data_IF_038354925626
#
_entry.id   IF_038354925626
#
_cell.length_a   1.000
_cell.length_b   1.000
_cell.length_c   1.000
_cell.angle_alpha   90.00
_cell.angle_beta   90.00
_cell.angle_gamma   90.00
#
_symmetry.space_group_name_H-M   'P 1'
#
loop_
_entity.id
_entity.type
_entity.pdbx_description
1 polymer ?
#
# COMPACT_ATOMS: atom_id res chain seq x y z
N UNK A 1 42.35 8.15 19.79
CA UNK A 1 40.67 7.97 20.22
C UNK A 1 40.11 8.65 19.42
N UNK A 2 40.06 9.61 19.34
CA UNK A 2 39.22 10.73 19.21
C UNK A 2 39.68 10.61 17.56
N UNK A 3 40.32 10.28 17.07
CA UNK A 3 41.02 9.95 15.54
C UNK A 3 40.09 8.85 15.53
N UNK A 4 39.86 7.75 15.63
CA UNK A 4 39.65 6.18 15.31
C UNK A 4 38.38 6.34 15.29
N UNK A 5 37.40 7.04 16.72
CA UNK A 5 35.77 7.65 16.55
C UNK A 5 35.55 8.04 15.16
N UNK A 6 36.32 9.30 14.55
CA UNK A 6 35.70 9.69 13.19
C UNK A 6 36.31 8.76 12.55
N UNK A 7 37.34 8.45 12.14
CA UNK A 7 37.24 7.41 10.95
C UNK A 7 36.44 6.22 10.93
N UNK A 8 35.62 5.61 12.20
CA UNK A 8 34.94 4.96 12.36
C UNK A 8 33.30 4.85 11.98
N UNK A 9 33.33 6.75 12.44
CA UNK A 9 32.00 7.36 11.74
C UNK A 9 31.93 7.27 10.37
N UNK A 10 33.30 7.55 9.77
CA UNK A 10 33.38 8.21 8.59
C UNK A 10 33.24 7.39 7.56
N UNK A 11 33.63 5.93 8.01
CA UNK A 11 33.32 4.00 7.33
C UNK A 11 31.70 4.14 7.51
N UNK A 12 31.31 4.48 9.07
CA UNK A 12 29.30 4.11 8.76
C UNK A 12 29.06 4.83 7.98
N UNK A 13 29.38 5.82 7.92
CA UNK A 13 28.87 6.95 6.97
C UNK A 13 28.75 6.39 5.29
N UNK A 14 29.91 6.13 4.78
CA UNK A 14 30.21 6.05 3.38
C UNK A 14 29.40 4.03 3.04
N UNK A 15 29.41 3.51 4.36
CA UNK A 15 28.50 2.50 4.01
C UNK A 15 27.20 2.43 3.64
N UNK A 16 26.28 3.39 4.62
CA UNK A 16 24.86 3.82 4.36
C UNK A 16 24.99 4.57 3.22
N UNK A 17 26.04 5.52 2.63
CA UNK A 17 25.67 5.97 1.49
C UNK A 17 25.81 4.51 0.22
N UNK A 18 27.20 3.65 0.25
CA UNK A 18 27.06 2.87 -0.64
C UNK A 18 25.58 2.06 -0.07
N UNK A 19 25.20 1.75 0.74
CA UNK A 19 23.68 0.51 0.74
C UNK A 19 22.81 1.70 -0.07
N UNK A 20 22.61 2.46 0.54
CA UNK A 20 21.35 3.42 -0.09
C UNK A 20 21.55 3.67 -2.05
N UNK A 21 22.71 3.51 -2.17
CA UNK A 21 22.87 3.94 -3.99
C UNK A 21 22.46 2.63 -4.36
N UNK A 22 23.00 1.21 -3.93
CA UNK A 22 22.66 0.12 -4.11
C UNK A 22 21.69 -0.40 -4.41
N UNK A 23 20.07 -0.01 -3.19
CA UNK A 23 19.15 -0.03 -2.91
C UNK A 23 18.62 0.77 -4.17
N UNK A 24 18.71 1.87 -4.48
CA UNK A 24 17.84 2.44 -5.80
C UNK A 24 18.41 2.13 -6.66
N UNK A 25 20.07 1.59 -7.32
CA UNK A 25 19.96 0.73 -8.68
C UNK A 25 19.36 -0.46 -8.45
N UNK A 26 18.90 -1.29 -7.83
CA UNK A 26 18.37 -2.44 -7.61
C UNK A 26 16.77 -2.32 -7.57
N UNK A 27 16.14 -1.16 -7.50
CA UNK A 27 15.14 -0.59 -7.30
C UNK A 27 14.51 0.09 -9.05
N UNK A 28 15.50 0.66 -10.15
CA UNK A 28 15.85 1.08 -11.07
C UNK A 28 15.33 0.16 -11.84
N UNK A 29 16.61 -0.80 -11.37
CA UNK A 29 16.69 -2.11 -12.72
C UNK A 29 15.60 -3.29 -12.62
N UNK A 30 14.26 -3.28 -11.27
CA UNK A 30 13.29 -4.22 -11.32
C UNK A 30 11.87 -3.28 -10.94
N UNK A 31 11.90 -1.99 -11.23
CA UNK A 31 10.80 -1.00 -11.34
C UNK A 31 9.55 -1.39 -11.49
N UNK A 32 9.84 -1.69 -12.37
CA UNK A 32 8.75 -2.45 -14.13
C UNK A 32 7.74 -3.19 -13.08
N UNK A 33 8.16 -4.19 -12.85
CA UNK A 33 7.95 -5.66 -11.54
C UNK A 33 6.52 -4.57 -10.83
N UNK A 34 6.98 -3.77 -10.47
CA UNK A 34 6.14 -3.23 -9.02
C UNK A 34 4.67 -3.04 -9.40
N UNK A 35 4.75 -2.62 -10.91
CA UNK A 35 3.25 -2.87 -11.18
C UNK A 35 2.25 -3.83 -10.93
N UNK A 36 2.98 -5.15 -11.51
CA UNK A 36 2.23 -6.25 -11.22
C UNK A 36 1.93 -7.09 -9.81
N UNK A 37 2.71 -6.81 -8.97
CA UNK A 37 2.77 -7.73 -7.54
C UNK A 37 2.71 -6.30 -6.49
N UNK A 38 0.95 -6.19 -5.91
CA UNK A 38 0.28 -5.32 -5.10
C UNK A 38 0.80 -5.27 -3.66
N UNK A 39 1.47 -6.53 -3.22
CA UNK A 39 2.20 -6.68 -2.19
C UNK A 39 3.39 -6.11 -1.64
N UNK A 40 3.92 -5.54 -2.88
CA UNK A 40 5.29 -4.21 -2.93
C UNK A 40 4.67 -3.17 -2.33
N UNK A 41 3.59 -2.02 -2.96
CA UNK A 41 3.08 -1.36 -2.88
C UNK A 41 2.16 -0.77 -1.46
N UNK A 42 1.60 -1.94 -0.68
CA UNK A 42 0.62 -2.10 0.41
C UNK A 42 1.54 -2.26 1.67
N UNK A 43 3.09 -1.92 1.44
CA UNK A 43 3.84 -1.71 2.50
C UNK A 43 5.22 -0.51 2.15
N UNK A 44 5.36 0.00 0.95
CA UNK A 44 6.11 0.69 1.05
C UNK A 44 5.35 1.97 -0.36
N UNK A 45 5.00 3.25 0.75
CA UNK A 45 5.04 4.15 -0.15
C UNK A 45 5.53 5.29 -0.52
N UNK A 46 7.34 4.96 -0.37
CA UNK A 46 8.16 6.10 -0.22
C UNK A 46 8.08 6.54 -1.81
N UNK A 47 8.08 7.76 -1.63
CA UNK A 47 8.17 9.07 -2.83
C UNK A 47 8.75 8.48 -4.12
N UNK A 48 9.86 7.68 -3.70
CA UNK A 48 10.85 7.48 -5.15
C UNK A 48 10.23 6.44 -5.57
N UNK A 49 9.89 5.44 -4.71
CA UNK A 49 9.11 4.07 -5.27
C UNK A 49 7.99 4.64 -6.16
N UNK A 50 6.95 5.09 -5.38
CA UNK A 50 6.31 6.01 -6.09
C UNK A 50 5.98 6.87 -7.25
N UNK A 51 6.97 7.90 -7.37
CA UNK A 51 7.48 8.63 -8.52
C UNK A 51 7.72 8.09 -10.03
N UNK A 52 8.33 6.44 -9.41
CA UNK A 52 8.66 6.05 -10.63
C UNK A 52 7.32 4.98 -11.24
N UNK A 53 6.93 4.51 -10.32
CA UNK A 53 5.65 3.63 -11.03
C UNK A 53 4.26 4.31 -11.20
N UNK A 54 4.06 5.61 -10.76
CA UNK A 54 2.90 6.22 -10.56
C UNK A 54 3.03 7.45 -11.95
N UNK A 55 2.56 7.09 -12.76
CA UNK A 55 2.05 8.41 -13.97
C UNK A 55 1.00 8.86 -14.22
N UNK A 56 0.54 9.77 -15.23
CA UNK A 56 -0.11 10.38 -15.63
C UNK A 56 -1.46 9.23 -16.03
N UNK A 57 -1.22 8.05 -16.58
CA UNK A 57 -2.03 6.72 -17.04
C UNK A 57 -2.52 6.19 -15.66
N UNK A 58 -1.96 5.78 -14.20
CA UNK A 58 -1.87 5.19 -13.47
C UNK A 58 -3.20 5.20 -12.66
N UNK A 59 -4.31 4.11 -12.49
CA UNK A 59 -5.03 4.23 -11.38
C UNK A 59 -4.65 3.66 -10.45
N UNK A 60 -4.49 3.90 -9.34
CA UNK A 60 -4.45 3.27 -8.05
C UNK A 60 -5.62 2.51 -7.27
N UNK A 61 -5.77 1.77 -7.07
CA UNK A 61 -7.06 0.71 -6.89
C UNK A 61 -6.82 -0.24 -5.49
N UNK A 62 -7.63 0.01 -4.31
CA UNK A 62 -7.76 0.01 -3.48
C UNK A 62 -8.46 -1.01 -2.91
N UNK A 63 -8.04 -2.21 -2.13
CA UNK A 63 -9.19 -3.00 -1.80
C UNK A 63 -8.32 -4.00 -0.82
N UNK A 64 -9.11 -5.21 -0.56
CA UNK A 64 -8.24 -6.33 0.21
C UNK A 64 -7.92 -7.37 -0.82
N UNK A 65 -8.46 -8.51 -0.19
CA UNK A 65 -7.69 -9.80 -0.68
C UNK A 65 -8.23 -10.60 -1.85
N UNK A 66 -9.58 -9.25 -2.69
CA UNK A 66 -9.83 -9.33 -3.89
C UNK A 66 -8.67 -8.98 -4.36
N UNK A 67 -7.57 -8.24 -4.19
CA UNK A 67 -6.62 -7.71 -5.03
C UNK A 67 -5.27 -8.69 -5.22
N UNK A 68 -5.80 -9.64 -4.29
CA UNK A 68 -4.35 -10.81 -4.11
C UNK A 68 -3.47 -11.34 -5.40
N UNK A 69 -2.64 -11.37 -5.68
CA UNK A 69 -1.71 -11.96 -6.92
C UNK A 69 -2.39 -12.92 -7.00
N UNK A 70 -2.76 -13.08 -8.84
CA UNK A 70 -3.00 -14.38 -9.89
C UNK A 70 -2.68 -14.41 -10.79
N UNK A 71 -2.42 -15.77 -11.17
CA UNK A 71 -1.70 -16.06 -12.44
C UNK A 71 -2.64 -15.88 -13.55
N UNK A 72 -3.79 -15.29 -13.70
CA UNK A 72 -5.05 -15.59 -14.32
C UNK A 72 -4.74 -14.04 -14.99
N UNK A 73 -4.67 -14.55 -16.79
CA UNK A 73 -4.76 -13.64 -17.89
C UNK A 73 -5.51 -12.37 -17.64
N UNK A 74 -6.78 -12.69 -16.47
CA UNK A 74 -7.88 -11.69 -16.16
C UNK A 74 -7.58 -11.07 -14.74
N UNK A 75 -6.23 -11.05 -14.22
CA UNK A 75 -5.61 -10.43 -13.12
C UNK A 75 -5.29 -9.14 -13.84
N UNK A 76 -5.87 -7.87 -12.85
CA UNK A 76 -5.95 -7.04 -13.74
C UNK A 76 -4.84 -6.24 -14.00
N UNK A 77 -3.56 -6.00 -13.29
CA UNK A 77 -2.45 -5.66 -13.71
C UNK A 77 -1.80 -6.39 -15.11
N UNK A 78 -2.09 -7.86 -15.00
CA UNK A 78 -1.75 -8.16 -16.26
C UNK A 78 -2.69 -8.29 -17.18
N UNK A 79 -4.05 -7.69 -17.27
CA UNK A 79 -4.36 -7.35 -18.31
C UNK A 79 -4.51 -6.07 -18.89
N UNK A 80 -4.30 -5.40 -17.67
CA UNK A 80 -4.88 -3.41 -18.57
C UNK A 80 -3.37 -3.32 -18.67
N UNK A 81 -2.48 -3.62 -17.80
CA UNK A 81 -0.72 -2.83 -18.19
C UNK A 81 0.00 -3.64 -19.19
N UNK A 82 -0.43 -4.54 -19.42
CA UNK A 82 0.80 -5.36 -20.43
C UNK A 82 -0.62 -6.04 -21.58
N UNK A 83 -1.72 -5.54 -21.15
CA UNK A 83 -3.32 -5.26 -22.60
C UNK A 83 -3.17 -4.52 -23.55
N UNK A 84 -2.27 -3.71 -23.42
CA UNK A 84 -2.27 -2.46 -24.35
C UNK A 84 -3.46 -1.71 -24.20
N UNK A 85 -3.61 -1.23 -22.67
CA UNK A 85 -4.97 -0.27 -22.40
C UNK A 85 -4.05 1.16 -22.44
N UNK A 86 -4.92 2.57 -22.81
CA UNK A 86 -4.77 3.36 -22.41
C UNK A 86 -4.37 4.04 -20.21
N UNK A 87 -4.68 3.66 -20.08
CA UNK A 87 -4.23 2.79 -18.53
C UNK A 87 -3.36 2.10 -18.17
N UNK A 88 -2.44 2.53 -16.77
CA UNK A 88 -2.19 1.42 -15.76
C UNK A 88 -2.92 1.11 -14.64
N UNK A 89 -2.92 -0.29 -14.08
CA UNK A 89 -3.37 -0.32 -12.72
C UNK A 89 -2.25 -0.46 -11.81
N UNK A 90 -2.49 -0.07 -10.62
CA UNK A 90 -1.35 -0.17 -9.22
C UNK A 90 -2.38 -0.89 -8.09
N UNK A 91 -2.12 -2.22 -7.89
CA UNK A 91 -3.01 -2.22 -7.00
C UNK A 91 -2.63 -2.40 -5.43
N UNK A 92 -3.61 -1.89 -4.74
CA UNK A 92 -2.55 -2.02 -3.15
C UNK A 92 -3.97 -2.19 -2.38
N UNK A 93 -3.43 -3.44 -1.94
CA UNK A 93 -4.22 -4.28 -0.98
C UNK A 93 -3.91 -5.50 -0.16
N UNK A 94 -4.61 -6.11 0.36
CA UNK A 94 -4.41 -8.08 0.81
C UNK A 94 -5.29 -8.06 1.64
N UNK A 95 -5.44 -9.39 2.46
CA UNK A 95 -6.16 -9.60 3.54
C UNK A 95 -6.54 -8.95 4.94
N UNK A 96 -7.31 -8.01 5.29
CA UNK A 96 -7.36 -6.87 6.25
C UNK A 96 -7.14 -5.33 5.50
N UNK A 97 -7.12 -5.68 4.68
CA UNK A 97 -6.47 -3.93 3.78
C UNK A 97 -7.92 -3.60 3.98
N UNK A 98 -7.96 -3.04 5.13
CA UNK A 98 -9.35 -2.06 4.80
C UNK A 98 -9.49 -0.62 4.98
N UNK A 99 -10.75 -0.14 5.04
CA UNK A 99 -10.82 1.75 5.29
C UNK A 99 -9.54 2.36 5.85
N UNK A 100 -9.36 1.82 7.34
CA UNK A 100 -7.94 2.51 8.15
C UNK A 100 -6.72 1.94 7.67
N UNK A 101 -6.12 1.13 6.89
CA UNK A 101 -5.06 1.28 6.50
C UNK A 101 -5.14 1.51 4.97
N UNK A 102 -5.76 1.65 4.28
CA UNK A 102 -6.07 2.26 3.03
C UNK A 102 -6.26 3.61 3.18
N UNK A 103 -6.86 4.43 4.14
CA UNK A 103 -6.63 5.91 4.48
C UNK A 103 -5.18 6.46 4.83
N UNK A 104 -4.57 5.41 5.45
CA UNK A 104 -3.68 5.95 5.90
C UNK A 104 -2.42 6.02 4.40
N UNK A 105 -2.77 5.18 3.65
CA UNK A 105 -1.64 4.31 2.19
C UNK A 105 -1.72 6.29 1.03
N UNK A 106 -3.69 5.92 0.97
CA UNK A 106 -3.91 7.25 0.26
C UNK A 106 -3.42 8.36 0.71
N UNK A 107 -3.50 8.83 2.08
CA UNK A 107 -2.90 9.79 2.37
C UNK A 107 -1.22 10.23 2.27
N UNK A 108 -0.27 8.66 2.71
CA UNK A 108 0.83 8.64 2.00
C UNK A 108 1.37 9.01 0.82
N UNK A 109 0.21 8.62 -0.35
CA UNK A 109 0.92 8.71 -1.71
C UNK A 109 -0.03 9.61 -1.94
N UNK A 110 -1.06 10.48 -1.70
CA UNK A 110 -1.94 11.68 -2.56
C UNK A 110 -0.77 12.60 -3.49
N UNK A 111 0.00 13.12 -3.26
CA UNK A 111 1.14 13.64 -3.91
C UNK A 111 1.41 13.01 -4.85
N UNK A 112 1.79 11.69 -5.09
CA UNK A 112 2.07 11.29 -5.99
C UNK A 112 1.37 10.60 -7.19
N UNK A 113 -0.06 10.95 -7.11
CA UNK A 113 -1.00 10.52 -7.95
C UNK A 113 -1.00 11.84 -9.04
N UNK A 114 -0.83 11.79 -9.69
CA UNK A 114 -0.25 12.83 -11.02
C UNK A 114 -1.86 13.00 -11.87
N UNK A 115 -3.05 12.35 -11.69
CA UNK A 115 -4.00 12.31 -12.50
C UNK A 115 -5.10 12.55 -11.53
N UNK A 116 -5.00 12.83 -10.17
CA UNK A 116 -6.22 12.33 -9.22
C UNK A 116 -7.29 11.63 -8.99
N UNK A 117 -6.89 10.47 -9.95
CA UNK A 117 -8.11 9.17 -9.77
C UNK A 117 -7.27 7.97 -9.10
N UNK A 118 -8.60 7.50 -8.16
CA UNK A 118 -7.95 6.40 -7.29
C UNK A 118 -9.21 5.60 -7.51
N UNK A 119 -9.39 4.32 -7.18
CA UNK A 119 -10.24 3.56 -7.13
C UNK A 119 -10.33 3.14 -5.85
N UNK A 120 -11.52 2.70 -5.09
CA UNK A 120 -11.80 2.15 -3.88
C UNK A 120 -13.19 1.53 -4.00
N UNK A 121 -12.46 0.09 -3.26
CA UNK A 121 -13.24 -1.06 -3.27
C UNK A 121 -13.61 -1.31 -2.23
N UNK A 122 -14.80 -1.22 -1.41
CA UNK A 122 -15.41 -1.77 -0.66
C UNK A 122 -16.45 -2.75 -0.64
N UNK A 123 -15.96 -3.67 0.43
CA UNK A 123 -16.81 -4.98 0.57
C UNK A 123 -17.58 -4.74 2.23
N UNK A 124 -19.11 -5.01 1.75
CA UNK A 124 -20.00 -4.76 2.91
C UNK A 124 -19.19 -5.64 4.27
N UNK A 125 -18.61 -6.64 4.38
CA UNK A 125 -18.51 -7.36 5.14
C UNK A 125 -17.06 -6.56 6.40
N UNK A 126 -16.90 -5.49 5.62
CA UNK A 126 -15.76 -4.37 6.84
C UNK A 126 -16.97 -4.09 7.33
N UNK A 127 -17.96 -3.81 7.53
CA UNK A 127 -19.10 -2.97 8.24
C UNK A 127 -19.54 -3.60 8.99
N UNK A 128 -19.41 -4.87 9.26
CA UNK A 128 -20.21 -5.66 10.18
C UNK A 128 -19.72 -5.79 11.95
N UNK A 129 -20.38 -6.22 12.96
CA UNK A 129 -20.04 -5.80 13.79
C UNK A 129 -18.77 -5.80 14.61
N UNK A 130 -18.24 -7.12 13.96
CA UNK A 130 -16.75 -7.12 14.61
C UNK A 130 -16.01 -6.30 13.96
N UNK A 131 -15.99 -5.36 12.65
CA UNK A 131 -15.77 -4.68 11.77
C UNK A 131 -13.27 -4.90 11.65
N UNK A 132 -12.45 -4.59 11.94
CA UNK A 132 -11.51 -4.32 11.55
C UNK A 132 -10.87 -4.52 13.31
N UNK A 133 -10.55 -5.77 13.50
CA UNK A 133 -9.63 -6.60 14.56
C UNK A 133 -8.51 -5.48 14.95
N UNK A 134 -7.88 -5.27 16.22
CA UNK A 134 -6.47 -5.19 16.36
C UNK A 134 -5.48 -5.81 15.79
N UNK A 135 -5.41 -6.88 16.17
CA UNK A 135 -4.37 -7.74 15.35
C UNK A 135 -4.47 -8.47 13.89
N UNK A 136 -5.61 -8.29 13.62
CA UNK A 136 -5.52 -7.41 12.04
C UNK A 136 -5.12 -6.69 11.50
N UNK A 137 -5.27 -5.54 11.81
CA UNK A 137 -4.88 -3.91 11.38
C UNK A 137 -3.66 -4.05 11.41
N UNK A 138 -3.02 -4.42 13.28
CA UNK A 138 -0.85 -4.83 13.11
C UNK A 138 -0.35 -5.59 12.19
N UNK A 139 -1.27 -6.56 11.60
CA UNK A 139 -0.71 -7.21 10.64
C UNK A 139 -0.24 -6.34 9.10
N UNK A 140 -1.10 -5.48 8.80
CA UNK A 140 -1.05 -4.67 7.62
C UNK A 140 -0.38 -3.54 8.35
N UNK A 141 -0.70 -2.93 9.53
CA UNK A 141 -0.07 -1.58 9.64
C UNK A 141 1.77 -1.50 9.29
N UNK A 142 2.24 -0.36 8.13
CA UNK A 142 3.38 0.17 8.20
C UNK A 142 3.50 1.13 9.05
N UNK A 143 4.31 1.13 9.54
CA UNK A 143 4.95 2.87 10.31
C UNK A 143 5.27 3.81 9.21
N UNK A 144 5.98 3.11 8.36
CA UNK A 144 6.43 4.09 7.24
C UNK A 144 5.54 4.90 6.40
N UNK A 145 4.87 4.11 5.97
CA UNK A 145 3.34 4.41 5.15
C UNK A 145 3.04 6.11 6.22
N UNK A 146 2.67 5.61 7.53
CA UNK A 146 1.81 6.31 8.25
C UNK A 146 2.60 7.67 8.67
N UNK A 147 3.84 7.25 8.78
CA UNK A 147 5.10 8.66 9.18
C UNK A 147 4.88 9.55 7.58
N UNK A 148 4.70 9.24 6.46
CA UNK A 148 4.53 9.84 5.30
C UNK A 148 3.20 10.31 5.21
N UNK A 149 1.95 9.78 5.55
CA UNK A 149 0.96 10.48 6.20
C UNK A 149 0.47 11.33 7.04
N UNK A 150 1.52 10.97 7.57
CA UNK A 150 1.53 12.71 9.01
C UNK A 150 2.30 13.62 8.67
N UNK A 151 3.54 13.63 7.47
CA UNK A 151 4.06 14.72 7.37
C UNK A 151 3.23 15.14 5.87
N UNK A 152 1.93 14.70 5.09
CA UNK A 152 1.79 15.36 3.74
C UNK A 152 0.84 16.47 4.51
N UNK A 153 1.16 17.72 4.57
CA UNK A 153 0.55 19.12 4.92
C UNK A 153 -0.59 19.42 3.86
N UNK A 154 -0.72 18.64 2.44
CA UNK A 154 -1.94 18.82 1.24
C UNK A 154 -3.13 18.27 2.51
N UNK A 155 -3.23 17.41 3.20
CA UNK A 155 -3.95 16.83 4.46
C UNK A 155 -4.23 17.50 5.53
N UNK A 156 -5.81 18.38 5.67
CA UNK A 156 -5.78 18.51 6.52
C UNK A 156 -5.07 18.34 8.16
N UNK A 157 -4.47 19.14 8.86
CA UNK A 157 -4.45 18.71 10.34
C UNK A 157 -5.05 17.54 10.75
N UNK A 158 -6.78 18.44 11.32
CA UNK A 158 -7.70 17.75 11.72
C UNK A 158 -8.13 16.24 10.83
N UNK A 159 -7.56 16.13 9.75
CA UNK A 159 -7.83 15.21 9.02
C UNK A 159 -7.02 14.46 10.00
N UNK A 160 -5.29 14.58 9.68
CA UNK A 160 -4.67 13.39 10.18
C UNK A 160 -5.32 13.57 11.55
N UNK A 161 -5.05 14.11 12.07
CA UNK A 161 -5.44 13.78 14.03
C UNK A 161 -6.38 12.78 13.80
N UNK A 162 -7.31 13.09 12.61
CA UNK A 162 -8.75 12.01 13.05
C UNK A 162 -8.21 10.33 12.46
N UNK A 163 -7.21 10.06 11.85
CA UNK A 163 -6.61 9.10 11.42
C UNK A 163 -5.75 8.63 12.43
N UNK A 164 -5.48 9.77 12.59
CA UNK A 164 -3.81 9.34 13.92
C UNK A 164 -4.57 8.42 14.99
N UNK A 165 -5.67 8.74 15.65
CA UNK A 165 -6.50 9.09 16.75
C UNK A 165 -7.20 7.15 16.32
N UNK A 166 -8.12 7.08 15.22
CA UNK A 166 -7.96 5.79 14.86
C UNK A 166 -7.17 4.47 14.62
N UNK A 167 -5.42 5.00 14.14
CA UNK A 167 -4.60 3.94 14.34
C UNK A 167 -4.33 3.80 15.87
N UNK A 168 -4.35 4.90 16.56
CA UNK A 168 -4.15 4.34 18.05
C UNK A 168 -4.88 3.93 18.45
N UNK A 169 -6.31 3.59 18.01
CA UNK A 169 -7.17 2.82 18.47
C UNK A 169 -6.94 1.16 18.15
N UNK A 170 -6.88 1.02 17.22
CA UNK A 170 -6.17 -0.35 16.08
C UNK A 170 -4.81 -0.52 16.61
N UNK A 171 -4.05 0.07 16.74
CA UNK A 171 -2.73 -0.68 17.40
C UNK A 171 -2.33 -1.20 19.04
N UNK A 172 -3.58 -1.59 19.59
CA UNK A 172 -3.25 -1.90 21.05
C UNK A 172 -2.64 -2.94 21.32
N UNK A 173 -3.02 -4.33 20.46
CA UNK A 173 -2.32 -5.92 20.39
C UNK A 173 -0.84 -4.95 20.06
N UNK A 174 -0.32 -4.00 19.68
CA UNK A 174 1.39 -3.95 19.36
C UNK A 174 1.45 -2.65 20.32
N UNK A 175 1.62 -2.55 21.53
CA UNK A 175 2.11 -1.69 22.47
C UNK A 175 3.42 -1.16 22.02
N UNK A 176 4.16 -2.05 21.32
CA UNK A 176 5.35 -1.34 21.04
C UNK A 176 5.53 -0.14 19.54
N UNK A 177 4.72 -0.83 18.77
CA UNK A 177 4.72 0.19 18.00
C UNK A 177 3.45 1.43 18.12
N UNK A 178 2.68 1.34 19.20
CA UNK A 178 1.70 2.18 19.32
C UNK A 178 2.67 3.43 20.29
N UNK A 179 3.66 3.15 20.95
CA UNK A 179 4.47 3.73 21.64
C UNK A 179 5.48 4.95 20.38
N UNK A 180 5.96 4.38 19.39
CA UNK A 180 6.60 4.54 18.50
C UNK A 180 5.66 5.60 17.51
N UNK A 181 4.19 5.52 17.15
CA UNK A 181 3.23 6.19 16.68
C UNK A 181 2.90 7.13 17.20
N UNK A 182 2.78 7.45 18.65
CA UNK A 182 2.83 8.30 19.27
C UNK A 182 3.59 9.61 19.41
N UNK A 183 5.09 9.01 19.57
CA UNK A 183 6.18 10.14 19.61
C UNK A 183 5.74 10.22 17.65
N UNK A 184 6.04 9.42 16.78
CA UNK A 184 5.69 10.55 15.14
C UNK A 184 4.47 11.58 15.29
N UNK A 185 3.31 11.03 15.79
CA UNK A 185 2.26 12.29 16.31
C UNK A 185 2.50 13.33 16.81
N UNK A 186 3.46 13.37 17.80
CA UNK A 186 3.99 14.89 18.43
C UNK A 186 5.73 15.08 18.00
N UNK A 187 5.96 14.34 17.10
CA UNK A 187 6.84 14.79 16.27
C UNK A 187 6.15 16.02 14.91
N UNK A 188 5.29 15.06 14.26
CA UNK A 188 5.12 15.79 12.76
C UNK A 188 3.23 16.48 13.39
N UNK A 189 2.56 16.35 14.16
CA UNK A 189 1.16 17.08 14.80
C UNK A 189 1.30 18.02 15.41
N UNK A 190 2.42 17.79 16.58
CA UNK A 190 2.37 18.71 17.46
C UNK A 190 3.44 19.50 18.08
N UNK A 191 4.32 19.35 17.70
CA UNK A 191 6.11 19.85 17.30
C UNK A 191 6.12 19.80 18.50
N UNK A 192 5.94 19.17 20.00
CA UNK A 192 6.23 19.06 21.05
C UNK A 192 7.39 18.42 22.00
N UNK A 193 8.11 17.67 20.89
CA UNK A 193 9.37 17.02 21.17
C UNK A 193 10.39 17.80 21.76
N UNK A 194 11.33 17.63 22.21
CA UNK A 194 12.16 17.87 22.93
C UNK A 194 13.49 17.53 21.93
N UNK A 195 14.59 18.49 21.50
CA UNK A 195 15.52 18.66 20.57
C UNK A 195 16.00 17.06 20.07
N UNK A 196 16.63 16.95 21.40
CA UNK A 196 17.33 15.22 21.47
C UNK A 196 15.99 13.99 20.85
N UNK A 197 15.20 13.70 21.38
CA UNK A 197 13.83 12.92 20.89
C UNK A 197 13.48 13.31 19.16
N UNK A 198 13.42 14.82 19.23
CA UNK A 198 13.15 14.94 17.55
C UNK A 198 14.31 14.69 16.74
N UNK A 199 15.39 14.59 17.13
CA UNK A 199 16.69 13.58 16.12
C UNK A 199 16.85 12.57 16.30
N UNK A 200 16.47 11.78 17.48
CA UNK A 200 16.43 10.33 17.60
C UNK A 200 15.41 9.71 16.71
N UNK A 201 13.99 10.19 16.43
CA UNK A 201 13.12 9.99 15.88
C UNK A 201 12.94 10.45 14.34
N UNK A 202 13.70 10.99 14.10
CA UNK A 202 14.11 11.51 12.76
C UNK A 202 14.90 10.82 12.18
N UNK A 203 16.04 10.33 13.15
CA UNK A 203 17.35 9.13 12.44
C UNK A 203 16.26 7.68 12.43
N UNK A 204 15.57 7.66 13.59
CA UNK A 204 14.99 6.26 13.33
C UNK A 204 14.00 6.00 12.31
N UNK A 205 13.21 7.28 11.82
CA UNK A 205 11.94 7.22 10.57
C UNK A 205 12.83 6.94 9.19
N UNK A 206 14.23 7.53 9.15
CA UNK A 206 14.98 7.60 8.11
C UNK A 206 15.29 6.67 8.08
N UNK A 207 16.12 5.69 9.23
CA UNK A 207 16.62 4.27 8.87
C UNK A 207 15.52 3.27 8.60
N UNK A 208 13.91 3.59 8.78
CA UNK A 208 13.01 2.81 8.92
C UNK A 208 12.95 3.03 6.86
N UNK A 209 12.39 4.18 6.69
CA UNK A 209 12.11 4.42 5.13
C UNK A 209 13.57 3.60 4.02
N UNK A 210 14.74 3.91 4.34
CA UNK A 210 15.69 3.31 3.61
C UNK A 210 15.47 1.77 3.60
N UNK A 211 15.35 1.25 4.83
CA UNK A 211 14.97 -0.41 4.95
C UNK A 211 13.79 -0.65 4.27
N UNK A 212 12.94 -0.02 3.98
CA UNK A 212 11.53 -0.53 3.57
C UNK A 212 11.98 -0.54 2.21
N UNK A 213 12.63 0.49 1.44
CA UNK A 213 12.75 0.31 0.35
C UNK A 213 14.00 -0.54 -0.17
N UNK A 214 14.93 -1.23 0.62
CA UNK A 214 15.95 -2.53 0.65
C UNK A 214 14.69 -3.33 0.53
N UNK A 215 13.99 -3.74 1.48
CA UNK A 215 13.17 -5.06 1.13
C UNK A 215 12.40 -5.42 0.49
N UNK A 216 11.51 -3.42 -0.54
CA UNK A 216 10.70 -3.52 -1.71
C UNK A 216 11.89 -4.03 -2.36
N UNK A 217 13.37 -3.34 -2.72
CA UNK A 217 14.01 -4.20 -3.67
C UNK A 217 14.27 -5.27 -4.10
N UNK A 218 14.86 -5.80 -2.71
CA UNK A 218 14.70 -7.27 -2.49
C UNK A 218 13.83 -8.33 -3.03
N UNK A 219 12.48 -7.76 -2.73
CA UNK A 219 11.66 -8.31 -3.32
C UNK A 219 11.15 -8.43 -4.70
N UNK A 220 11.34 -6.85 -5.44
CA UNK A 220 11.15 -7.00 -6.82
C UNK A 220 12.17 -7.81 -7.50
N UNK A 221 13.53 -7.67 -7.21
CA UNK A 221 14.34 -8.68 -7.52
C UNK A 221 14.16 -10.27 -7.53
N UNK A 222 13.54 -10.45 -6.03
CA UNK A 222 13.62 -12.20 -6.06
C UNK A 222 11.88 -12.44 -7.11
N UNK A 223 11.00 -11.50 -7.65
CA UNK A 223 10.44 -11.82 -8.48
C UNK A 223 11.07 -12.25 -9.82
N UNK A 224 10.56 -14.04 -10.07
CA UNK A 224 11.20 -14.40 -11.24
C UNK A 224 10.27 -13.75 -12.16
N UNK A 225 10.63 -13.13 -13.35
CA UNK A 225 10.25 -12.86 -14.49
C UNK A 225 8.91 -14.43 -15.43
N UNK A 226 7.82 -14.48 -14.26
CA UNK A 226 6.88 -14.90 -14.37
C UNK A 226 6.23 -14.18 -14.93
N UNK A 227 6.27 -12.87 -15.45
CA UNK A 227 5.30 -11.95 -16.20
C UNK A 227 5.69 -12.76 -17.40
N UNK A 228 5.24 -13.65 -17.91
CA UNK A 228 5.03 -14.06 -18.91
C UNK A 228 4.04 -13.08 -20.32
N UNK A 229 4.43 -12.39 -20.44
CA UNK A 229 4.14 -11.11 -21.45
C UNK A 229 3.57 -11.77 -23.29
N UNK A 230 3.76 -13.28 -23.22
CA UNK A 230 3.29 -13.88 -24.15
C UNK A 230 1.66 -14.84 -23.96
N UNK A 231 0.78 -14.27 -22.74
CA UNK A 231 -0.10 -14.80 -22.23
C UNK A 231 -1.54 -14.15 -22.46
N UNK A 232 -0.95 -12.71 -22.92
CA UNK A 232 -2.22 -11.79 -22.48
C UNK A 232 -3.14 -11.53 -23.42
N UNK A 233 -4.37 -11.76 -23.13
CA UNK A 233 -5.14 -11.02 -23.90
C UNK A 233 -5.51 -9.67 -23.92
N UNK A 234 -4.92 -9.13 -25.77
CA UNK A 234 -5.14 -7.47 -25.57
C UNK A 234 -6.53 -7.04 -25.28
N UNK A 235 -6.66 -5.91 -24.24
CA UNK A 235 -7.75 -5.26 -24.17
C UNK A 235 -9.08 -5.08 -24.93
N UNK A 236 -8.26 -4.73 -26.49
CA UNK A 236 -9.21 -4.07 -27.47
C UNK A 236 -9.19 -5.55 -28.62
N UNK A 237 -9.12 -6.76 -28.15
CA UNK A 237 -9.91 -7.96 -28.19
C UNK A 237 -10.82 -8.81 -27.66
N UNK A 238 -11.45 -8.19 -26.40
CA UNK A 238 -12.04 -8.01 -25.40
C UNK A 238 -13.22 -7.79 -25.91
N UNK A 239 -14.46 -8.12 -25.88
CA UNK A 239 -16.17 -8.12 -26.00
C UNK A 239 -16.33 -7.73 -24.64
N UNK A 240 -16.31 -7.01 -24.21
CA UNK A 240 -16.83 -6.28 -22.84
C UNK A 240 -18.27 -6.41 -22.66
N UNK A 241 -19.18 -6.03 -23.73
CA UNK A 241 -20.34 -6.23 -24.10
C UNK A 241 -21.00 -7.35 -23.39
N UNK A 242 -20.10 -8.78 -24.14
CA UNK A 242 -20.85 -10.10 -23.73
C UNK A 242 -20.31 -10.35 -22.58
N UNK A 243 -19.08 -10.22 -21.97
CA UNK A 243 -18.83 -10.13 -20.67
C UNK A 243 -19.78 -9.60 -20.08
N UNK A 244 -19.77 -8.45 -19.84
CA UNK A 244 -20.73 -8.05 -18.72
C UNK A 244 -21.84 -8.65 -18.96
N UNK A 245 -22.62 -9.18 -20.10
CA UNK A 245 -24.26 -9.97 -19.81
C UNK A 245 -23.80 -11.41 -19.45
N UNK A 246 -22.97 -11.75 -19.59
CA UNK A 246 -21.75 -12.87 -18.55
C UNK A 246 -22.24 -13.36 -17.15
N UNK A 247 -21.81 -11.69 -17.21
CA UNK A 247 -21.50 -11.67 -15.46
C UNK A 247 -22.63 -11.06 -14.82
N UNK A 248 -23.83 -10.54 -15.55
CA UNK A 248 -24.91 -10.09 -15.13
C UNK A 248 -25.96 -11.68 -14.79
N UNK A 249 -25.68 -12.02 -15.74
CA UNK A 249 -26.78 -13.74 -15.69
C UNK A 249 -25.98 -14.11 -14.87
N UNK A 250 -24.39 -14.74 -14.51
CA UNK A 250 -24.08 -15.09 -13.18
C UNK A 250 -24.62 -14.71 -12.07
N UNK A 251 -24.68 -12.98 -12.07
CA UNK A 251 -25.32 -12.33 -11.00
C UNK A 251 -26.55 -12.78 -10.42
N UNK A 252 -27.48 -12.91 -11.70
CA UNK A 252 -28.61 -13.31 -11.39
C UNK A 252 -28.90 -14.06 -10.63
N UNK A 253 -28.06 -15.41 -11.38
CA UNK A 253 -28.36 -16.82 -10.64
C UNK A 253 -27.65 -17.00 -9.25
N UNK A 254 -26.52 -16.48 -9.02
CA UNK A 254 -25.80 -16.18 -7.49
C UNK A 254 -26.29 -15.48 -6.46
N UNK A 255 -27.34 -14.42 -6.67
CA UNK A 255 -28.00 -13.46 -5.93
C UNK A 255 -28.89 -13.44 -5.57
N UNK A 256 -30.00 -14.33 -5.15
CA UNK A 256 -31.43 -15.02 -5.68
C UNK A 256 -31.93 -14.32 -4.03
N UNK A 257 -31.85 -14.81 -2.94
CA UNK A 257 -32.51 -14.36 -1.98
C UNK A 257 -31.88 -13.34 -1.27
N UNK A 258 -31.27 -11.98 -1.78
CA UNK A 258 -31.02 -10.78 -0.87
C UNK A 258 -30.79 -9.12 -1.45
N UNK A 259 -31.47 -8.39 -0.75
CA UNK A 259 -31.46 -7.15 -1.25
C UNK A 259 -30.29 -6.48 -1.85
N UNK A 260 -28.82 -6.73 -1.47
CA UNK A 260 -28.32 -6.20 -1.43
C UNK A 260 -26.94 -6.81 -2.55
N UNK A 261 -27.62 -7.75 -3.74
CA UNK A 261 -26.65 -8.14 -4.56
C UNK A 261 -25.68 -8.84 -4.41
N UNK A 262 -25.34 -9.49 -3.59
CA UNK A 262 -24.35 -10.28 -3.00
C UNK A 262 -24.48 -11.48 -2.94
N UNK A 263 -22.91 -12.59 -3.31
CA UNK A 263 -23.22 -13.89 -3.65
C UNK A 263 -24.25 -14.97 -2.28
N UNK A 264 -25.12 -15.53 -2.59
CA UNK A 264 -25.61 -16.25 -1.30
C UNK A 264 -25.07 -16.79 -0.34
N UNK A 265 -24.04 -17.27 -0.27
CA UNK A 265 -23.19 -18.16 0.58
C UNK A 265 -22.58 -16.88 1.68
N UNK A 266 -22.40 -16.12 0.63
CA UNK A 266 -21.56 -14.72 1.07
C UNK A 266 -22.34 -14.20 2.55
N UNK A 267 -23.76 -14.13 1.67
CA UNK A 267 -24.69 -13.23 2.31
C UNK A 267 -25.37 -13.99 3.63
N UNK A 268 -25.45 -14.86 3.45
CA UNK A 268 -25.44 -15.74 4.75
C UNK A 268 -24.80 -16.03 5.57
N UNK A 269 -23.07 -16.01 5.28
CA UNK A 269 -22.41 -16.01 6.37
C UNK A 269 -21.87 -14.89 7.14
N UNK A 270 -21.98 -13.69 6.27
CA UNK A 270 -21.37 -12.48 6.99
C UNK A 270 -22.58 -11.61 6.96
N UNK A 271 -23.77 -11.56 6.48
CA UNK A 271 -24.56 -10.14 5.93
C UNK A 271 -26.43 -10.79 6.86
N UNK A 272 -26.90 -11.71 7.13
CA UNK A 272 -28.08 -12.33 7.35
C UNK A 272 -28.16 -11.84 9.16
N UNK A 273 -27.60 -11.87 9.63
CA UNK A 273 -27.88 -11.39 11.28
C UNK A 273 -28.35 -9.60 11.23
#
# INVERSE_FOLDING_TARGET
KVFLLLAALACAFMCIIGLNLHTKTLLDDNIEKATYYNDVFSRNCSDYVMDKVLDERSIVVLGSSELSFSNSPAYPPALFNYGNSDFNMVLMGGAYFQCAPQAVNVGALSNNIKNNKIVLILSPQWFSYNGLTSESFCSRFEETNFVEFLKNESISKETRIAVANRVNELLTSDPATLTRVKKDEQLYLHGSLNPLTHLEMAAYNSFRAEKAEFETARALKSMDSQIKQDCYVKTEDINWSELMLKAADLGVESCTNNAFGVYDDYYTTYMAD
#
